data_IF_699202692683
#
_entry.id   IF_699202692683
#
_cell.length_a   1.000
_cell.length_b   1.000
_cell.length_c   1.000
_cell.angle_alpha   90.00
_cell.angle_beta   90.00
_cell.angle_gamma   90.00
#
_symmetry.space_group_name_H-M   'P 1'
#
loop_
_entity.id
_entity.type
_entity.pdbx_description
1 polymer ?
#
# COMPACT_ATOMS: atom_id res chain seq x y z
N UNK A 1 7.99 -23.91 3.67
CA UNK A 1 9.06 -22.80 3.06
C UNK A 1 9.75 -21.99 4.57
N UNK A 2 11.24 -21.86 4.27
CA UNK A 2 11.59 -21.51 5.11
C UNK A 2 11.77 -19.78 5.12
N UNK A 3 11.65 -18.83 6.66
CA UNK A 3 11.48 -17.77 6.69
C UNK A 3 12.04 -17.04 5.85
N UNK A 4 13.90 -17.19 5.85
CA UNK A 4 15.01 -16.73 4.62
C UNK A 4 14.61 -16.92 3.65
N UNK A 5 13.68 -17.78 3.05
CA UNK A 5 13.32 -17.83 1.76
C UNK A 5 12.60 -17.06 1.03
N UNK A 6 11.61 -16.92 2.14
CA UNK A 6 10.34 -15.82 1.86
C UNK A 6 10.98 -14.32 1.59
N UNK A 7 11.77 -14.09 2.94
CA UNK A 7 12.43 -12.68 3.08
C UNK A 7 13.29 -12.51 2.00
N UNK A 8 14.07 -13.18 1.51
CA UNK A 8 15.11 -12.99 0.41
C UNK A 8 14.27 -13.08 -1.23
N UNK A 9 13.38 -13.63 -1.10
CA UNK A 9 12.44 -13.37 -2.47
C UNK A 9 11.73 -11.97 -1.88
N UNK A 10 11.23 -11.71 -0.99
CA UNK A 10 10.67 -10.27 -0.91
C UNK A 10 11.32 -8.82 -0.97
N UNK A 11 13.31 -9.18 -0.27
CA UNK A 11 14.33 -8.27 -0.63
C UNK A 11 14.59 -8.57 -2.33
N UNK A 12 14.64 -9.57 -3.28
CA UNK A 12 14.19 -9.65 -4.69
C UNK A 12 13.26 -9.38 -5.19
N UNK A 13 12.47 -8.90 -4.53
CA UNK A 13 10.91 -8.14 -5.55
C UNK A 13 11.44 -6.87 -5.14
N UNK A 14 12.14 -6.25 -4.20
CA UNK A 14 12.21 -4.64 -4.08
C UNK A 14 13.32 -4.27 -4.94
N UNK A 15 14.49 -5.14 -5.32
CA UNK A 15 15.55 -4.44 -6.28
C UNK A 15 15.72 -5.17 -7.65
N UNK A 16 14.36 -5.74 -8.29
CA UNK A 16 14.67 -5.93 -9.72
C UNK A 16 13.43 -5.70 -10.68
N UNK A 17 12.50 -5.06 -9.79
CA UNK A 17 11.24 -4.74 -10.54
C UNK A 17 11.09 -3.10 -10.59
N UNK A 18 11.44 -2.25 -11.43
CA UNK A 18 10.64 -1.23 -11.46
C UNK A 18 9.40 -1.04 -10.58
N UNK A 19 8.92 -1.02 -9.39
CA UNK A 19 8.20 -1.22 -8.48
C UNK A 19 6.85 -0.86 -9.15
N UNK A 20 6.72 0.18 -9.49
CA UNK A 20 5.45 1.32 -10.96
C UNK A 20 5.35 0.85 -12.00
N UNK A 21 5.87 -0.43 -12.30
CA UNK A 21 4.69 -1.39 -13.76
C UNK A 21 4.57 -2.27 -13.14
N UNK A 22 4.61 -3.33 -12.48
CA UNK A 22 3.77 -4.23 -12.00
C UNK A 22 2.64 -3.66 -11.30
N UNK A 23 2.65 -2.35 -10.77
CA UNK A 23 2.09 -1.63 -9.33
C UNK A 23 0.31 -1.78 -10.12
N UNK A 24 0.32 -1.94 -11.62
CA UNK A 24 -0.85 -1.54 -12.37
C UNK A 24 -1.93 -3.00 -12.92
N UNK A 25 -0.99 -3.93 -12.75
CA UNK A 25 -1.60 -5.32 -11.88
C UNK A 25 -3.24 -5.81 -10.75
N UNK A 26 -2.64 -4.98 -9.99
CA UNK A 26 -3.05 -4.98 -8.61
C UNK A 26 -4.50 -4.37 -8.27
N UNK A 27 -4.69 -3.24 -8.76
CA UNK A 27 -6.19 -2.50 -8.88
C UNK A 27 -6.81 -2.26 -10.17
N UNK A 28 -7.88 -3.11 -10.20
CA UNK A 28 -8.85 -3.53 -11.34
C UNK A 28 -9.47 -1.54 -11.78
N UNK A 29 -8.47 -1.45 -12.99
CA UNK A 29 -9.37 -0.11 -13.82
C UNK A 29 -10.60 0.39 -13.70
N UNK A 30 -11.35 -0.65 -13.84
CA UNK A 30 -12.80 -0.84 -14.07
C UNK A 30 -13.26 -0.81 -11.94
N UNK A 31 -12.48 -0.89 -11.31
CA UNK A 31 -12.92 -0.45 -10.25
C UNK A 31 -12.54 1.23 -9.50
N UNK A 32 -11.52 1.79 -10.15
CA UNK A 32 -11.14 2.94 -10.37
C UNK A 32 -12.01 4.19 -11.00
N UNK A 33 -12.53 3.69 -11.88
CA UNK A 33 -13.82 4.39 -12.60
C UNK A 33 -14.73 4.39 -11.98
N UNK A 34 -15.68 3.27 -11.23
CA UNK A 34 -16.54 3.35 -10.62
C UNK A 34 -16.41 3.76 -9.82
N UNK A 35 -15.30 3.99 -8.97
CA UNK A 35 -15.02 4.98 -7.58
C UNK A 35 -15.29 6.55 -7.78
N UNK A 36 -14.52 6.85 -9.00
CA UNK A 36 -14.47 8.26 -9.62
C UNK A 36 -15.59 8.89 -9.99
N UNK A 37 -16.87 7.62 -10.65
CA UNK A 37 -18.23 7.76 -10.65
C UNK A 37 -19.20 8.23 -9.98
N UNK A 38 -18.85 7.88 -8.64
CA UNK A 38 -19.76 7.96 -7.07
C UNK A 38 -18.95 8.47 -6.58
N UNK A 39 -17.95 9.30 -6.59
CA UNK A 39 -17.59 10.71 -5.93
C UNK A 39 -17.91 11.45 -6.73
N UNK A 40 -18.25 11.47 -7.84
CA UNK A 40 -18.75 12.56 -8.81
C UNK A 40 -17.58 13.54 -9.49
N UNK A 41 -16.39 12.73 -9.37
CA UNK A 41 -15.03 13.22 -9.98
C UNK A 41 -14.64 12.65 -11.39
N UNK A 42 -15.78 12.48 -11.71
CA UNK A 42 -15.83 12.13 -13.49
C UNK A 42 -15.68 13.56 -14.84
N UNK A 43 -14.36 13.16 -15.72
CA UNK A 43 -14.13 14.07 -16.17
C UNK A 43 -14.61 13.74 -17.76
N UNK A 44 -15.28 14.13 -18.83
CA UNK A 44 -15.49 14.13 -20.02
C UNK A 44 -14.61 14.25 -21.12
N UNK A 45 -13.31 15.32 -20.13
CA UNK A 45 -12.18 15.55 -21.31
C UNK A 45 -11.14 14.53 -20.91
N UNK A 46 -10.50 13.98 -22.20
CA UNK A 46 -9.09 13.47 -22.14
C UNK A 46 -7.92 14.27 -21.82
N UNK A 47 -7.66 14.44 -20.80
CA UNK A 47 -6.18 14.85 -20.37
C UNK A 47 -5.25 14.31 -20.57
N UNK A 48 -3.85 14.85 -20.84
CA UNK A 48 -2.37 14.07 -20.72
C UNK A 48 -2.30 13.27 -19.47
N UNK A 49 -2.81 14.13 -18.12
CA UNK A 49 -2.83 12.92 -17.04
C UNK A 49 -4.11 12.95 -16.58
N UNK A 50 -4.63 10.85 -16.86
CA UNK A 50 -5.67 10.90 -16.32
C UNK A 50 -6.68 11.01 -14.82
N UNK A 51 -7.26 11.09 -14.23
CA UNK A 51 -7.86 11.20 -13.11
C UNK A 51 -7.36 9.75 -12.63
N UNK A 52 -8.10 8.87 -13.10
CA UNK A 52 -7.50 6.97 -13.06
C UNK A 52 -6.22 6.95 -12.84
N UNK A 53 -5.36 7.62 -13.60
CA UNK A 53 -3.67 7.75 -13.57
C UNK A 53 -3.24 8.43 -12.59
N UNK A 54 -3.78 8.90 -11.61
CA UNK A 54 -3.71 10.05 -10.47
C UNK A 54 -3.95 8.97 -9.03
N UNK A 55 -4.74 8.03 -9.45
CA UNK A 55 -4.48 7.85 -8.25
C UNK A 55 -3.58 6.37 -8.15
N UNK A 56 -2.96 5.88 -9.05
CA UNK A 56 -1.93 5.20 -9.05
C UNK A 56 -0.58 6.22 -8.86
N UNK A 57 -0.52 7.01 -8.86
CA UNK A 57 0.44 8.29 -8.44
C UNK A 57 0.46 8.37 -7.41
N UNK A 58 -0.93 8.29 -6.40
CA UNK A 58 -1.01 8.41 -4.91
C UNK A 58 -0.61 6.67 -4.65
N UNK A 59 -0.74 6.23 -5.16
CA UNK A 59 0.22 4.81 -4.52
C UNK A 59 1.52 4.72 -4.56
N UNK A 60 2.27 5.43 -5.49
CA UNK A 60 2.89 5.34 -5.78
C UNK A 60 3.95 6.19 -4.96
N UNK A 61 3.31 7.40 -4.65
CA UNK A 61 3.61 8.28 -3.72
C UNK A 61 3.68 7.19 -1.96
N UNK A 62 2.73 7.07 -1.76
CA UNK A 62 2.58 5.93 -0.54
C UNK A 62 4.11 4.50 -0.45
N UNK A 63 4.90 4.19 -1.64
CA UNK A 63 5.80 3.60 -1.53
C UNK A 63 7.00 4.59 -2.18
N UNK A 64 6.85 5.48 -2.67
CA UNK A 64 7.89 6.05 -2.84
C UNK A 64 8.53 7.48 -1.94
N UNK A 65 7.98 6.85 -0.74
CA UNK A 65 7.87 8.36 0.44
C UNK A 65 9.02 9.56 -0.19
N UNK A 66 10.30 9.00 -0.59
CA UNK A 66 11.33 9.81 -0.87
C UNK A 66 11.05 10.97 -2.03
N UNK A 67 10.45 10.48 -2.43
CA UNK A 67 10.58 10.82 -4.54
C UNK A 67 9.12 12.01 -4.73
N UNK A 68 9.90 13.00 -5.12
CA UNK A 68 8.63 14.38 -5.55
C UNK A 68 7.55 13.60 -6.68
N UNK A 69 7.14 13.99 -6.11
CA UNK A 69 5.32 13.68 -6.99
C UNK A 69 5.61 13.64 -8.41
N UNK A 70 6.16 14.51 -9.12
CA UNK A 70 6.08 14.60 -10.42
C UNK A 70 7.63 13.65 -11.19
N UNK A 71 8.23 13.45 -10.17
CA UNK A 71 9.44 12.42 -10.84
C UNK A 71 8.61 10.64 -10.54
N UNK A 72 7.75 10.46 -9.90
CA UNK A 72 7.26 9.21 -9.30
C UNK A 72 6.00 9.14 -10.75
N UNK A 73 5.50 10.55 -11.55
CA UNK A 73 4.63 10.36 -12.66
C UNK A 73 5.41 10.21 -13.95
N UNK A 74 6.86 10.39 -14.13
CA UNK A 74 7.34 10.21 -14.75
C UNK A 74 7.96 9.09 -15.00
N UNK A 75 8.34 8.57 -13.73
CA UNK A 75 8.49 6.87 -13.38
C UNK A 75 7.60 5.94 -13.15
N UNK A 76 6.50 6.29 -13.09
CA UNK A 76 5.32 5.42 -13.61
C UNK A 76 4.52 5.72 -14.98
N UNK A 77 5.34 6.16 -15.94
CA UNK A 77 4.69 6.61 -17.26
C UNK A 77 3.14 6.48 -17.71
N UNK A 78 2.63 6.76 -16.83
CA UNK A 78 1.23 7.11 -16.57
C UNK A 78 0.49 8.13 -17.44
N UNK A 79 1.64 8.57 -18.75
CA UNK A 79 0.63 10.05 -19.17
C UNK A 79 0.23 8.88 -20.36
N UNK A 80 -0.50 9.59 -20.94
CA UNK A 80 -0.87 9.78 -22.21
C UNK A 80 0.13 10.49 -23.52
N UNK A 81 0.25 9.75 -24.47
CA UNK A 81 1.23 9.75 -25.58
C UNK A 81 0.93 11.35 -26.16
N UNK A 82 2.24 12.00 -26.05
CA UNK A 82 2.12 13.42 -26.57
C UNK A 82 3.25 13.97 -26.70
N UNK A 83 3.26 15.65 -27.28
CA UNK A 83 5.01 15.67 -27.93
C UNK A 83 5.61 16.37 -27.00
N UNK A 84 5.46 16.20 -25.44
CA UNK A 84 6.28 16.33 -24.61
C UNK A 84 6.89 15.46 -23.22
N UNK A 85 7.92 14.76 -23.19
CA UNK A 85 7.77 13.67 -22.93
C UNK A 85 8.05 13.70 -21.20
N UNK A 86 7.66 14.97 -20.79
CA UNK A 86 7.65 15.36 -18.84
C UNK A 86 6.59 16.26 -18.68
N UNK A 87 6.13 15.66 -17.76
CA UNK A 87 4.60 16.26 -16.85
C UNK A 87 5.34 18.30 -16.71
N UNK A 88 4.66 18.94 -16.21
CA UNK A 88 4.99 20.09 -15.48
C UNK A 88 4.43 20.10 -14.51
N UNK A 89 5.37 20.27 -13.15
CA UNK A 89 5.24 20.15 -12.12
C UNK A 89 3.11 20.43 -11.31
N UNK A 90 3.24 21.63 -11.64
CA UNK A 90 2.17 22.38 -11.46
C UNK A 90 0.32 21.42 -12.43
N UNK A 91 0.98 20.87 -13.32
CA UNK A 91 -0.68 19.91 -13.96
C UNK A 91 -0.02 18.93 -13.02
N UNK A 92 0.69 18.82 -11.96
CA UNK A 92 0.43 17.07 -11.26
C UNK A 92 -0.25 17.46 -10.49
N UNK A 93 0.25 18.62 -9.49
CA UNK A 93 -0.68 19.42 -8.39
C UNK A 93 -2.20 19.55 -8.49
N UNK A 94 -2.25 20.31 -9.93
CA UNK A 94 -4.33 20.44 -10.31
C UNK A 94 -4.66 19.15 -10.88
N UNK A 95 -4.26 18.22 -11.06
CA UNK A 95 -4.57 16.71 -10.75
C UNK A 95 -5.01 16.34 -10.07
N UNK A 96 -3.75 16.05 -8.81
CA UNK A 96 -4.33 15.52 -7.51
C UNK A 96 -5.20 16.44 -6.64
N UNK A 97 -5.36 17.90 -6.83
CA UNK A 97 -6.50 18.73 -6.24
C UNK A 97 -8.05 18.68 -7.16
N UNK A 98 -8.09 17.88 -8.61
CA UNK A 98 -8.92 17.50 -9.26
C UNK A 98 -9.64 16.08 -8.65
N UNK A 99 -8.86 14.82 -8.40
CA UNK A 99 -9.21 13.92 -8.13
C UNK A 99 -9.52 14.09 -6.48
N UNK A 100 -9.42 14.79 -6.10
CA UNK A 100 -10.23 15.32 -4.37
C UNK A 100 -10.20 13.82 -3.61
N UNK A 101 -10.12 13.95 -2.41
CA UNK A 101 -9.60 12.85 -0.88
C UNK A 101 -10.90 11.54 -1.24
N UNK A 102 -12.50 12.09 -1.35
CA UNK A 102 -13.25 11.29 -1.81
C UNK A 102 -13.11 10.41 -2.61
N UNK A 103 -12.61 10.27 -3.63
CA UNK A 103 -12.06 9.56 -4.86
C UNK A 103 -11.03 8.62 -3.91
N UNK A 104 -9.98 8.99 -3.60
CA UNK A 104 -9.19 7.75 -2.74
C UNK A 104 -9.54 7.26 -1.86
N UNK A 105 -10.42 7.99 -0.93
CA UNK A 105 -10.81 7.02 0.05
C UNK A 105 -12.01 6.13 -0.48
N UNK A 106 -12.78 6.48 -1.60
CA UNK A 106 -13.71 5.03 -2.09
C UNK A 106 -12.69 4.03 -2.67
N UNK A 107 -11.69 4.45 -3.08
CA UNK A 107 -11.18 3.54 -3.60
C UNK A 107 -10.27 2.37 -2.93
N UNK A 108 -9.67 2.92 -1.57
CA UNK A 108 -9.67 2.81 -0.45
C UNK A 108 -10.12 1.51 0.28
N UNK A 109 -11.21 2.25 0.37
CA UNK A 109 -12.66 1.57 1.17
C UNK A 109 -12.94 0.13 0.58
N UNK A 110 -13.36 0.17 -1.06
CA UNK A 110 -13.75 -0.61 -1.77
C UNK A 110 -12.52 -1.73 -2.20
N UNK A 111 -10.94 -1.81 -2.26
CA UNK A 111 -10.25 -2.57 -2.46
C UNK A 111 -10.04 -3.48 -0.76
N UNK A 112 -9.76 -2.44 0.29
CA UNK A 112 -9.94 -3.11 1.24
C UNK A 112 -11.13 -4.21 1.53
N UNK A 113 -12.17 -4.00 0.79
CA UNK A 113 -13.40 -5.06 1.18
C UNK A 113 -13.12 -6.09 0.35
N UNK A 114 -12.67 -5.87 -0.94
CA UNK A 114 -12.77 -7.28 -1.81
C UNK A 114 -11.52 -7.65 -1.54
N UNK A 115 -10.10 -7.50 -1.05
CA UNK A 115 -9.27 -8.27 -0.58
C UNK A 115 -9.87 -8.69 0.91
N UNK A 116 -10.16 -8.35 1.76
CA UNK A 116 -11.38 -8.57 3.00
C UNK A 116 -11.94 -10.47 2.55
N UNK A 117 -12.90 -9.71 1.91
CA UNK A 117 -13.59 -11.13 0.86
C UNK A 117 -13.28 -12.01 0.77
N UNK A 118 -11.81 -11.93 0.03
CA UNK A 118 -11.26 -12.57 -1.33
C UNK A 118 -10.15 -13.31 -0.13
N UNK A 119 -10.12 -13.07 1.19
CA UNK A 119 -9.15 -14.05 1.69
C UNK A 119 -9.80 -15.13 2.84
N UNK A 120 -9.41 -15.62 2.49
CA UNK A 120 -9.74 -16.91 3.51
C UNK A 120 -9.24 -16.63 4.97
N UNK A 121 -10.05 -16.26 6.01
CA UNK A 121 -9.45 -15.66 7.30
C UNK A 121 -8.90 -17.10 8.41
N UNK A 122 -8.06 -17.52 8.91
CA UNK A 122 -8.23 -18.16 9.74
C UNK A 122 -9.14 -18.06 11.34
N UNK A 123 -9.21 -18.92 11.69
CA UNK A 123 -10.10 -19.01 12.78
C UNK A 123 -9.41 -19.46 14.01
N UNK A 124 -9.17 -19.01 15.33
CA UNK A 124 -8.87 -19.26 16.60
C UNK A 124 -9.41 -19.21 17.67
N UNK A 125 -9.97 -20.33 18.55
CA UNK A 125 -10.83 -20.41 19.67
C UNK A 125 -12.38 -19.48 19.24
N UNK A 126 -12.92 -19.72 17.86
CA UNK A 126 -13.78 -19.02 17.34
C UNK A 126 -13.78 -17.82 16.78
N UNK A 127 -12.87 -17.05 16.51
CA UNK A 127 -12.71 -16.01 16.73
C UNK A 127 -11.88 -15.52 15.02
N UNK A 128 -12.28 -14.58 14.14
CA UNK A 128 -11.14 -14.68 12.75
C UNK A 128 -10.68 -14.10 13.73
N UNK A 129 -9.03 -14.56 13.15
CA UNK A 129 -7.58 -14.41 13.20
C UNK A 129 -7.19 -12.77 12.26
N UNK A 130 -6.49 -12.21 12.37
CA UNK A 130 -6.52 -10.78 11.58
C UNK A 130 -4.93 -10.33 12.16
N UNK A 131 -3.91 -10.36 11.08
CA UNK A 131 -2.73 -9.26 11.24
C UNK A 131 -2.92 -7.91 10.87
N UNK A 132 -2.41 -7.36 11.72
CA UNK A 132 -1.89 -6.08 11.90
C UNK A 132 -0.50 -5.61 11.65
N UNK A 133 -0.11 -4.95 10.80
CA UNK A 133 1.39 -4.84 10.51
C UNK A 133 2.22 -3.95 11.54
N UNK A 134 2.69 -4.44 12.44
CA UNK A 134 3.41 -3.00 13.93
C UNK A 134 2.86 -3.33 15.00
N UNK A 135 2.24 -4.34 15.47
CA UNK A 135 1.37 -4.19 16.90
C UNK A 135 2.08 -5.26 17.33
N UNK A 136 3.02 -5.50 18.47
CA UNK A 136 3.55 -6.14 19.58
C UNK A 136 2.90 -5.90 20.72
N UNK A 137 1.82 -7.09 20.79
CA UNK A 137 1.25 -7.62 22.23
C UNK A 137 1.44 -8.58 23.12
N UNK A 138 2.27 -7.93 24.15
CA UNK A 138 2.99 -8.95 25.28
C UNK A 138 1.76 -8.95 26.27
N UNK A 139 2.29 -10.36 26.06
CA UNK A 139 1.34 -11.64 26.99
C UNK A 139 1.62 -11.12 28.51
N UNK A 140 0.83 -11.65 29.41
CA UNK A 140 1.51 -11.73 30.89
C UNK A 140 2.54 -12.59 31.22
N UNK A 141 4.03 -12.38 32.01
CA UNK A 141 4.74 -13.33 32.19
C UNK A 141 4.13 -14.35 33.25
N UNK A 142 3.14 -15.38 33.03
CA UNK A 142 2.69 -16.69 32.93
C UNK A 142 3.46 -17.94 32.94
N UNK A 143 3.43 -18.97 33.91
CA UNK A 143 3.48 -20.47 33.58
C UNK A 143 2.90 -21.20 32.43
N UNK A 144 1.54 -20.54 32.31
CA UNK A 144 0.31 -21.42 31.21
C UNK A 144 1.13 -20.87 29.99
N UNK A 145 1.32 -19.13 29.82
CA UNK A 145 1.41 -18.64 28.55
C UNK A 145 3.05 -18.94 28.12
N UNK A 146 4.03 -19.11 28.95
CA UNK A 146 5.29 -19.82 28.85
C UNK A 146 5.12 -21.32 28.39
N UNK A 147 4.29 -22.10 28.42
CA UNK A 147 4.18 -23.43 28.24
C UNK A 147 3.70 -23.44 26.18
N UNK A 148 2.29 -22.17 26.39
CA UNK A 148 1.97 -22.63 25.19
C UNK A 148 2.05 -20.96 23.74
N UNK A 149 3.02 -20.37 24.15
CA UNK A 149 3.61 -19.34 23.39
C UNK A 149 4.94 -19.35 23.47
N UNK A 150 5.42 -19.42 22.51
CA UNK A 150 7.47 -19.41 21.88
C UNK A 150 7.93 -18.28 22.72
N UNK A 151 8.54 -17.81 23.91
CA UNK A 151 9.28 -16.60 23.98
C UNK A 151 10.09 -16.13 23.10
N UNK A 152 9.82 -15.08 22.34
CA UNK A 152 10.71 -14.32 22.05
C UNK A 152 11.76 -13.84 22.53
N UNK A 153 12.96 -14.28 21.82
CA UNK A 153 14.26 -14.29 22.51
C UNK A 153 14.65 -12.71 22.79
N UNK A 154 14.74 -12.71 24.06
CA UNK A 154 14.88 -11.43 25.10
C UNK A 154 16.70 -10.73 24.47
N UNK A 155 16.80 -9.83 23.67
CA UNK A 155 18.42 -9.52 23.70
C UNK A 155 18.28 -8.33 25.00
N UNK A 156 19.62 -9.33 25.50
CA UNK A 156 19.55 -8.82 27.13
C UNK A 156 20.07 -7.77 27.08
N UNK A 157 19.36 -6.32 27.46
CA UNK A 157 19.85 -5.40 28.40
C UNK A 157 20.08 -5.48 29.55
N UNK A 158 20.69 -5.97 30.34
CA UNK A 158 20.92 -6.19 31.83
C UNK A 158 21.41 -4.81 31.97
N UNK A 159 20.06 -3.78 33.20
CA UNK A 159 20.96 -2.49 33.70
C UNK A 159 21.09 -3.32 35.31
N UNK A 160 22.05 -3.66 35.87
CA UNK A 160 22.28 -3.59 37.54
C UNK A 160 22.29 -2.38 37.76
N UNK A 161 20.76 -2.25 38.85
CA UNK A 161 21.18 -1.39 39.74
C UNK A 161 21.44 -1.84 40.65
N UNK A 162 22.67 -1.89 41.17
CA UNK A 162 23.43 -1.37 42.37
C UNK A 162 22.85 -0.36 43.50
N UNK A 163 22.28 -0.81 44.58
CA UNK A 163 21.90 0.12 45.66
C UNK A 163 23.01 1.42 46.21
#
# INVERSE_FOLDING_TARGET
MHIGQALDLVSRYDSLRNPLTSLGDYLDPELISRCLAESGTVTLRKRRLPLEMMVWCIVGMALERKEPLHQIVNRLDIMLPGNRPFVAPSAVIQARQRLGSEAVRRVFTKTAQLWHNATPHPHWCGLTLLAIDGVFWRTPDTPENHGSLAAANRGVAEYELSE
#
